data_IF_184996826217
#
_entry.id   IF_184996826217
#
_cell.length_a   1.000
_cell.length_b   1.000
_cell.length_c   1.000
_cell.angle_alpha   90.00
_cell.angle_beta   90.00
_cell.angle_gamma   90.00
#
_symmetry.space_group_name_H-M   'P 1'
#
loop_
_entity.id
_entity.type
_entity.pdbx_description
1 polymer ?
#
# COMPACT_ATOMS: atom_id res chain seq x y z
N UNK A 1 -4.39 -5.94 9.32
CA UNK A 1 -3.95 -5.00 7.13
C UNK A 1 -4.35 -3.33 8.11
N UNK A 2 -2.99 -2.70 8.76
CA UNK A 2 -3.06 -1.64 8.93
C UNK A 2 -2.29 -0.80 7.64
N UNK A 3 -2.03 0.54 8.15
CA UNK A 3 -1.22 1.22 7.23
C UNK A 3 0.27 0.70 7.38
N UNK A 4 0.65 0.73 8.73
CA UNK A 4 2.39 0.25 9.06
C UNK A 4 2.16 -1.05 8.44
N UNK A 5 1.50 -2.10 8.43
CA UNK A 5 1.88 -3.48 8.22
C UNK A 5 2.15 -3.55 6.99
N UNK A 6 0.96 -2.73 5.93
CA UNK A 6 1.20 -2.72 4.52
C UNK A 6 2.58 -1.88 4.11
N UNK A 7 2.98 -0.87 4.88
CA UNK A 7 4.21 -0.30 4.74
C UNK A 7 5.81 -1.19 4.83
N UNK A 8 6.16 -1.56 6.17
CA UNK A 8 6.44 -2.69 6.13
C UNK A 8 6.80 -3.67 5.14
N UNK A 9 5.72 -4.30 4.99
CA UNK A 9 5.77 -4.90 3.60
C UNK A 9 6.22 -4.60 2.51
N UNK A 10 5.68 -3.49 2.03
CA UNK A 10 6.36 -3.28 0.38
C UNK A 10 7.74 -2.74 0.98
N UNK A 11 8.14 -2.53 1.90
CA UNK A 11 9.72 -1.91 2.15
C UNK A 11 10.72 -3.19 2.28
N UNK A 12 9.89 -4.64 2.74
CA UNK A 12 10.67 -5.58 2.39
C UNK A 12 10.62 -6.03 1.08
N UNK A 13 9.64 -5.78 0.45
CA UNK A 13 9.71 -5.70 -1.03
C UNK A 13 10.48 -4.92 -2.06
N UNK A 14 10.29 -3.79 -2.02
CA UNK A 14 11.68 -2.93 -1.98
C UNK A 14 13.12 -3.50 -1.79
N UNK A 15 13.43 -3.36 -0.40
CA UNK A 15 14.90 -3.97 -0.23
C UNK A 15 15.30 -5.70 -1.16
N UNK A 16 14.33 -6.30 -1.57
CA UNK A 16 14.17 -7.88 -2.39
C UNK A 16 14.38 -7.07 -3.98
N UNK A 17 14.27 -5.84 -4.18
CA UNK A 17 14.70 -4.81 -5.61
C UNK A 17 13.27 -4.55 -6.49
N UNK A 18 12.24 -4.78 -5.59
CA UNK A 18 11.41 -4.69 -6.73
C UNK A 18 10.48 -3.20 -7.01
N UNK A 19 10.84 -2.83 -7.82
CA UNK A 19 10.62 -1.33 -8.19
C UNK A 19 8.89 -0.85 -8.45
N UNK A 20 8.20 -1.48 -8.54
CA UNK A 20 6.88 -1.72 -8.63
C UNK A 20 5.71 -2.54 -8.26
N UNK A 21 4.99 -1.92 -7.50
CA UNK A 21 3.69 -2.85 -6.68
C UNK A 21 2.47 -2.23 -6.79
N UNK A 22 1.51 -3.76 -7.87
CA UNK A 22 0.37 -3.37 -8.12
C UNK A 22 -0.23 -3.90 -6.73
N UNK A 23 -1.38 -3.06 -6.45
CA UNK A 23 -2.10 -3.54 -5.03
C UNK A 23 -3.45 -3.57 -5.61
N UNK A 24 -4.17 -5.07 -5.59
CA UNK A 24 -5.69 -5.52 -6.06
C UNK A 24 -6.36 -4.92 -4.91
N UNK A 25 -7.60 -4.30 -5.45
CA UNK A 25 -8.72 -3.63 -4.39
C UNK A 25 -9.84 -4.36 -5.00
N UNK A 26 -10.56 -5.26 -4.06
CA UNK A 26 -11.46 -6.36 -4.66
C UNK A 26 -12.81 -5.26 -4.48
N UNK A 27 -13.03 -4.56 -3.53
CA UNK A 27 -14.03 -3.57 -3.53
C UNK A 27 -13.98 -2.21 -3.80
N UNK A 28 -14.33 -2.10 -5.54
CA UNK A 28 -13.99 -0.56 -6.00
C UNK A 28 -15.44 0.28 -5.70
N UNK A 29 -16.06 0.20 -4.72
CA UNK A 29 -16.69 1.35 -4.27
C UNK A 29 -16.37 1.74 -3.19
N UNK A 30 -15.61 1.05 -2.73
CA UNK A 30 -14.61 1.32 -1.30
C UNK A 30 -13.35 2.54 -1.07
N UNK A 31 -14.41 4.32 -1.72
CA UNK A 31 -13.21 5.03 -1.78
C UNK A 31 -12.40 5.71 -1.01
N UNK A 32 -12.71 5.30 0.04
CA UNK A 32 -12.32 5.65 1.69
C UNK A 32 -10.97 4.84 2.30
N UNK A 33 -11.22 3.54 1.63
CA UNK A 33 -10.26 2.65 1.52
C UNK A 33 -8.69 3.25 0.92
N UNK A 34 -9.17 3.20 -0.20
CA UNK A 34 -8.02 4.21 -1.26
C UNK A 34 -7.45 5.69 -1.04
N UNK A 35 -8.61 6.26 -0.37
CA UNK A 35 -7.73 7.13 -0.19
C UNK A 35 -6.93 7.16 1.59
N UNK A 36 -7.15 6.44 2.57
CA UNK A 36 -6.31 5.87 3.47
C UNK A 36 -5.16 5.23 2.52
N UNK A 37 -5.03 4.47 1.36
CA UNK A 37 -4.03 4.27 1.27
C UNK A 37 -2.90 5.17 0.65
N UNK A 38 -3.90 6.12 -0.22
CA UNK A 38 -3.13 7.61 -0.30
C UNK A 38 -2.33 8.35 0.37
N UNK A 39 -3.31 8.10 1.40
CA UNK A 39 -2.95 9.58 2.82
C UNK A 39 -1.61 8.69 3.58
N UNK A 40 -2.02 7.52 4.13
CA UNK A 40 -1.21 6.89 4.96
C UNK A 40 0.02 5.84 4.77
N UNK A 41 -0.14 5.48 3.60
CA UNK A 41 0.69 4.13 2.82
C UNK A 41 1.55 5.05 1.54
N UNK A 42 1.21 5.66 0.68
CA UNK A 42 1.78 6.26 -0.25
C UNK A 42 3.33 7.14 0.14
N UNK A 43 2.67 8.02 0.87
CA UNK A 43 4.04 9.28 1.59
C UNK A 43 5.21 8.22 2.07
N UNK A 44 5.17 6.60 2.20
CA UNK A 44 6.13 5.98 2.95
C UNK A 44 7.57 4.83 2.37
N UNK A 45 7.17 5.23 0.88
CA UNK A 45 7.17 4.09 0.01
C UNK A 45 8.18 4.88 -0.96
#
# INVERSE_FOLDING_TARGET
GTPAEVIEKLRAWSAAGADRVYLQILDLSDLEHLDLIASEVMPHV
#
